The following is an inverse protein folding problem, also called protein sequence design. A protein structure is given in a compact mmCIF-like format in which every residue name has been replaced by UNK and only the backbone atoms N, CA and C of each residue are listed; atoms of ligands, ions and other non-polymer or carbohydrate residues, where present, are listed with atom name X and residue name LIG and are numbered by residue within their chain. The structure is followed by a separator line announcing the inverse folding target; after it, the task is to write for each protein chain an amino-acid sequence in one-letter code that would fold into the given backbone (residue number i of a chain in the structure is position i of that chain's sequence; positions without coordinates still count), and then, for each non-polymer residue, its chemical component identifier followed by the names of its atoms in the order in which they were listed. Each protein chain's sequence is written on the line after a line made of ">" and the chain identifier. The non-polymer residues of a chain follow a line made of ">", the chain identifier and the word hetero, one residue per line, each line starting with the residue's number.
data_IF_523676719490
#
_entry.id   IF_523676719490
#
_cell.length_a   1.000
_cell.length_b   1.000
_cell.length_c   1.000
_cell.angle_alpha   90.00
_cell.angle_beta   90.00
_cell.angle_gamma   90.00
#
_symmetry.space_group_name_H-M   'P 1'
#
loop_
_entity.id
_entity.type
_entity.pdbx_description
1 polymer ?
#
# COMPACT_ATOMS: atom_id res chain seq x y z
N UNK A 1 -7.30 -44.72 17.18
CA UNK A 1 -7.01 -44.43 15.48
C UNK A 1 -8.60 -43.74 14.91
N UNK A 2 -9.51 -43.48 15.40
CA UNK A 2 -10.67 -42.58 15.01
C UNK A 2 -10.64 -41.22 15.49
N UNK A 3 -9.90 -41.39 16.79
CA UNK A 3 -10.26 -39.72 17.09
C UNK A 3 -8.83 -38.97 16.46
N UNK A 4 -7.95 -39.65 16.62
CA UNK A 4 -6.05 -39.51 16.02
C UNK A 4 -6.77 -38.57 14.38
N UNK A 5 -7.69 -39.55 13.73
CA UNK A 5 -8.13 -39.41 12.27
C UNK A 5 -8.56 -37.80 12.48
N UNK A 6 -9.47 -37.16 13.67
CA UNK A 6 -9.95 -35.83 13.31
C UNK A 6 -9.34 -34.89 13.82
N UNK A 7 -8.06 -35.22 14.65
CA UNK A 7 -7.04 -34.05 15.13
C UNK A 7 -6.56 -34.01 13.79
N UNK A 8 -5.92 -34.75 13.00
CA UNK A 8 -5.07 -35.01 11.72
C UNK A 8 -5.40 -33.96 10.44
N UNK A 9 -7.33 -34.25 11.01
CA UNK A 9 -8.15 -33.84 9.58
C UNK A 9 -8.44 -32.12 10.13
N UNK A 10 -8.49 -31.77 11.33
CA UNK A 10 -8.37 -30.45 11.94
C UNK A 10 -7.11 -29.56 11.50
N UNK A 11 -5.71 -30.05 11.73
CA UNK A 11 -4.60 -29.97 11.07
C UNK A 11 -4.71 -29.74 9.84
N UNK A 12 -4.90 -30.13 9.05
CA UNK A 12 -4.66 -29.76 7.20
C UNK A 12 -5.68 -28.89 7.46
N UNK A 13 -6.85 -28.59 8.19
CA UNK A 13 -7.58 -27.67 7.60
C UNK A 13 -7.27 -26.22 7.75
N UNK A 14 -5.90 -25.84 8.86
CA UNK A 14 -5.71 -24.58 9.22
C UNK A 14 -4.37 -23.49 8.31
N UNK A 15 -3.74 -25.14 7.88
CA UNK A 15 -2.85 -24.49 6.91
C UNK A 15 -3.31 -24.17 5.49
N UNK A 16 -4.35 -24.38 5.34
CA UNK A 16 -5.17 -24.23 3.90
C UNK A 16 -5.58 -22.57 4.02
N UNK A 17 -6.27 -22.30 4.95
CA UNK A 17 -6.58 -20.44 5.06
C UNK A 17 -5.53 -19.78 5.56
N UNK A 18 -3.94 -20.09 5.53
CA UNK A 18 -3.64 -19.30 5.41
C UNK A 18 -2.85 -19.06 3.93
N UNK A 19 -2.66 -20.17 3.61
CA UNK A 19 -2.30 -20.17 2.08
C UNK A 19 -2.88 -19.63 0.60
N UNK A 20 -4.85 -19.79 1.06
CA UNK A 20 -5.92 -19.04 0.64
C UNK A 20 -5.87 -17.43 0.63
N UNK A 21 -5.36 -17.31 1.74
CA UNK A 21 -5.44 -15.72 2.41
C UNK A 21 -4.43 -15.22 1.38
N UNK A 22 -3.33 -15.25 1.74
CA UNK A 22 -2.42 -15.17 0.77
C UNK A 22 -2.37 -15.48 -0.48
N UNK A 23 -2.81 -16.34 -0.83
CA UNK A 23 -3.12 -15.87 -2.97
C UNK A 23 -4.06 -15.09 -3.04
N UNK A 24 -5.04 -15.11 -2.20
CA UNK A 24 -6.35 -13.77 -2.45
C UNK A 24 -5.73 -12.55 -2.29
N UNK A 25 -4.67 -12.39 -1.69
CA UNK A 25 -4.24 -10.96 -1.22
C UNK A 25 -2.80 -10.66 -2.39
N UNK A 26 -2.53 -11.90 -3.42
CA UNK A 26 -1.66 -11.39 -4.50
C UNK A 26 -0.10 -11.43 -3.78
N UNK A 27 -0.18 -11.97 -2.42
CA UNK A 27 0.95 -11.45 -1.81
C UNK A 27 2.41 -12.84 -2.28
N UNK A 28 1.76 -13.90 -2.67
CA UNK A 28 2.59 -15.11 -3.33
C UNK A 28 2.66 -14.99 -4.49
N UNK A 29 2.07 -14.28 -5.60
CA UNK A 29 2.12 -14.22 -6.79
C UNK A 29 3.58 -13.68 -7.41
N UNK A 30 4.27 -14.07 -8.50
CA UNK A 30 5.46 -13.79 -9.17
C UNK A 30 5.12 -12.54 -10.37
N UNK A 31 3.95 -12.32 -10.88
CA UNK A 31 3.91 -11.18 -11.80
C UNK A 31 2.90 -10.57 -11.05
N UNK A 32 3.11 -9.34 -11.38
CA UNK A 32 2.22 -7.93 -11.51
C UNK A 32 1.24 -8.22 -12.74
N UNK A 33 0.08 -7.68 -11.57
CA UNK A 33 -1.22 -7.31 -12.15
C UNK A 33 -1.21 -6.14 -12.96
N UNK A 34 -1.48 -5.73 -14.29
CA UNK A 34 -1.83 -4.62 -15.20
C UNK A 34 -3.30 -4.58 -15.45
N UNK A 35 -3.86 -3.13 -15.25
CA UNK A 35 -4.99 -3.19 -15.51
C UNK A 35 -4.75 -1.95 -16.07
N UNK A 36 -5.57 -1.75 -17.61
CA UNK A 36 -5.51 -0.99 -18.71
C UNK A 36 -6.67 -0.18 -18.72
N UNK A 37 -6.77 1.19 -18.57
CA UNK A 37 -7.65 2.07 -18.97
C UNK A 37 -7.34 3.17 -20.02
N UNK A 38 -8.49 3.37 -21.06
CA UNK A 38 -8.12 4.20 -22.16
C UNK A 38 -9.45 4.93 -22.28
N UNK A 39 -9.31 5.95 -22.23
CA UNK A 39 -10.61 7.38 -23.13
C UNK A 39 -10.46 7.99 -24.20
N UNK A 40 -10.00 7.03 -25.32
CA UNK A 40 -9.47 7.71 -26.65
C UNK A 40 -8.50 8.52 -26.96
N UNK A 41 -7.50 8.86 -25.87
CA UNK A 41 -6.04 9.79 -26.07
C UNK A 41 -5.45 9.57 -24.86
N UNK A 42 -5.34 9.26 -23.84
CA UNK A 42 -4.75 8.83 -22.61
C UNK A 42 -4.68 7.34 -22.61
N UNK A 43 -3.39 6.61 -22.42
CA UNK A 43 -3.40 5.57 -22.04
C UNK A 43 -2.96 4.63 -20.19
N UNK A 44 -3.28 4.43 -19.90
CA UNK A 44 -3.35 4.33 -18.48
C UNK A 44 -3.08 2.97 -18.18
N UNK A 45 -1.97 2.82 -17.68
CA UNK A 45 -2.11 1.21 -16.99
C UNK A 45 -1.75 1.51 -15.43
N UNK A 46 -2.23 0.60 -14.76
CA UNK A 46 -2.68 0.58 -13.24
C UNK A 46 -1.69 -0.70 -12.65
N UNK A 47 -0.82 -0.66 -12.36
CA UNK A 47 0.53 -1.74 -11.81
C UNK A 47 -0.52 -2.02 -10.44
N UNK A 48 -0.55 -3.07 -10.14
CA UNK A 48 -0.98 -3.44 -8.72
C UNK A 48 -0.13 -3.71 -7.82
N UNK A 49 0.51 -3.07 -7.06
CA UNK A 49 1.52 -2.98 -5.59
C UNK A 49 1.37 -3.56 -4.84
N UNK A 50 1.65 -4.53 -4.07
CA UNK A 50 1.77 -4.84 -2.37
C UNK A 50 2.96 -4.38 -1.97
N UNK A 51 2.94 -4.09 -0.62
CA UNK A 51 3.67 -3.85 0.70
C UNK A 51 5.24 -5.03 0.57
N UNK A 52 4.70 -6.61 0.62
CA UNK A 52 4.93 -7.72 0.91
C UNK A 52 4.62 -8.56 -0.12
N UNK A 53 5.66 -9.46 -0.74
CA UNK A 53 5.94 -10.21 -2.07
C UNK A 53 6.75 -11.05 -1.96
N UNK A 54 6.85 -12.11 -2.88
CA UNK A 54 7.99 -12.32 -3.03
C UNK A 54 9.12 -11.55 -3.97
N UNK A 55 10.32 -12.29 -3.99
CA UNK A 55 11.42 -11.49 -4.80
C UNK A 55 11.38 -11.58 -6.47
N UNK A 56 10.47 -12.64 -6.78
CA UNK A 56 10.08 -12.66 -8.15
C UNK A 56 9.20 -11.32 -8.42
N UNK A 57 8.42 -11.42 -7.85
CA UNK A 57 7.53 -10.12 -8.20
C UNK A 57 8.26 -8.23 -8.58
N UNK A 58 8.57 -8.75 -7.68
CA UNK A 58 9.46 -7.29 -7.57
C UNK A 58 10.46 -7.55 -8.30
N UNK A 59 11.12 -8.13 -8.80
CA UNK A 59 12.16 -8.50 -10.16
C UNK A 59 11.37 -8.00 -11.71
N UNK A 60 10.18 -8.76 -11.80
CA UNK A 60 9.04 -8.58 -12.86
C UNK A 60 8.69 -7.33 -12.81
N UNK A 61 8.40 -6.84 -11.45
CA UNK A 61 7.63 -5.09 -11.57
C UNK A 61 8.78 -4.11 -12.36
N UNK A 62 10.13 -4.68 -11.60
CA UNK A 62 11.79 -4.14 -12.28
C UNK A 62 11.69 -4.10 -13.75
N UNK A 63 11.53 -5.20 -14.18
CA UNK A 63 11.59 -5.26 -15.96
C UNK A 63 10.70 -4.75 -16.58
N UNK A 64 8.97 -4.84 -15.58
CA UNK A 64 8.01 -4.05 -16.57
C UNK A 64 8.31 -2.27 -16.41
N UNK A 65 8.85 -2.35 -15.30
CA UNK A 65 9.07 -0.60 -15.34
C UNK A 65 10.13 -0.08 -16.26
N UNK A 66 11.23 -0.89 -16.28
CA UNK A 66 12.78 -0.54 -17.26
C UNK A 66 11.86 -0.64 -18.90
N UNK A 67 10.90 -1.61 -18.99
CA UNK A 67 10.21 -1.86 -20.56
C UNK A 67 9.33 0.23 -20.51
N UNK A 68 8.75 0.21 -19.59
CA UNK A 68 7.56 1.33 -19.57
C UNK A 68 8.23 2.51 -19.94
N UNK A 69 9.72 2.91 -19.01
CA UNK A 69 10.21 3.85 -19.53
C UNK A 69 10.41 4.36 -20.87
N UNK A 70 11.26 3.40 -21.24
CA UNK A 70 12.18 2.76 -22.53
C UNK A 70 10.88 3.15 -23.79
N UNK A 71 9.67 3.00 -23.22
CA UNK A 71 8.65 2.85 -24.46
C UNK A 71 7.27 4.42 -23.80
N UNK A 72 8.07 5.45 -22.79
CA UNK A 72 7.91 6.56 -23.40
C UNK A 72 6.73 6.62 -22.34
N UNK A 73 6.03 5.68 -21.12
CA UNK A 73 5.43 6.18 -19.82
C UNK A 73 5.77 7.02 -19.36
N UNK A 74 5.49 7.73 -18.32
CA UNK A 74 5.35 8.78 -17.31
C UNK A 74 4.94 8.07 -16.12
N UNK A 75 5.98 7.95 -15.13
CA UNK A 75 5.63 6.89 -14.08
C UNK A 75 5.22 7.42 -13.00
N UNK A 76 3.99 7.52 -12.37
CA UNK A 76 3.53 8.07 -10.92
C UNK A 76 3.44 6.93 -9.73
N UNK A 77 3.96 7.68 -9.06
CA UNK A 77 3.82 6.29 -7.63
C UNK A 77 3.09 6.77 -6.54
N UNK A 78 3.13 5.84 -5.82
CA UNK A 78 2.45 5.91 -4.43
C UNK A 78 3.88 5.92 -3.75
N UNK A 79 3.91 6.98 -2.61
CA UNK A 79 4.35 7.15 -1.25
C UNK A 79 3.95 8.61 -0.44
N UNK A 80 3.00 7.96 0.67
CA UNK A 80 3.23 9.47 1.50
C UNK A 80 4.28 10.33 1.51
N UNK A 81 3.87 11.92 1.64
CA UNK A 81 5.11 12.50 0.96
C UNK A 81 5.64 12.92 2.40
N UNK A 82 6.61 12.76 2.80
CA UNK A 82 6.85 14.36 4.01
C UNK A 82 6.91 15.56 4.06
N UNK A 83 6.67 16.64 4.05
CA UNK A 83 6.95 18.02 3.61
C UNK A 83 8.16 18.53 3.79
N UNK A 84 8.98 18.97 3.33
CA UNK A 84 10.17 19.43 3.55
C UNK A 84 10.57 20.94 4.31
N UNK A 85 9.16 21.17 4.68
CA UNK A 85 9.03 22.54 5.40
C UNK A 85 9.00 21.65 7.36
N UNK A 86 8.33 20.73 7.43
CA UNK A 86 8.30 20.35 8.71
C UNK A 86 9.50 20.32 9.25
N UNK A 87 9.81 20.54 10.68
CA UNK A 87 10.66 20.03 11.41
C UNK A 87 10.88 18.56 11.67
N UNK A 88 11.98 17.81 12.29
CA UNK A 88 12.02 16.96 12.62
C UNK A 88 10.91 16.38 13.75
N UNK A 89 10.58 17.20 14.71
CA UNK A 89 10.02 16.49 15.79
C UNK A 89 8.25 16.92 15.35
N UNK A 90 7.91 17.88 14.39
CA UNK A 90 7.05 17.81 13.66
C UNK A 90 6.81 16.63 12.70
N UNK A 91 7.72 16.29 11.76
CA UNK A 91 7.35 15.20 11.51
C UNK A 91 7.09 13.74 12.33
N UNK A 92 8.05 13.54 13.12
CA UNK A 92 7.83 12.70 13.78
C UNK A 92 6.43 12.31 14.65
N UNK A 93 6.09 13.74 15.29
CA UNK A 93 4.58 13.71 15.84
C UNK A 93 3.67 13.52 14.43
N UNK A 94 3.73 13.63 13.09
CA UNK A 94 2.43 13.63 12.46
C UNK A 94 2.76 12.09 12.14
N UNK A 95 4.01 11.48 12.24
CA UNK A 95 4.14 9.86 11.37
C UNK A 95 3.72 8.83 12.79
N UNK A 96 3.69 9.48 14.04
CA UNK A 96 2.86 8.94 16.06
C UNK A 96 1.59 9.14 15.61
N UNK A 97 0.69 9.96 15.35
CA UNK A 97 -0.32 9.84 14.62
C UNK A 97 -1.00 9.27 13.48
N UNK A 98 -0.07 8.79 12.67
CA UNK A 98 -0.41 8.12 11.33
C UNK A 98 -0.32 6.75 11.78
N UNK A 99 1.00 6.26 12.77
CA UNK A 99 0.75 5.28 13.52
C UNK A 99 -0.49 4.84 14.06
N UNK A 100 -1.01 5.71 15.14
CA UNK A 100 -2.23 5.58 15.97
C UNK A 100 -3.19 4.97 14.80
N UNK A 101 -3.30 5.69 14.27
CA UNK A 101 -4.63 5.55 12.94
C UNK A 101 -4.47 4.31 12.25
N UNK A 102 -3.34 4.05 11.93
CA UNK A 102 -3.24 2.61 11.12
C UNK A 102 -3.03 1.61 12.02
N UNK A 103 -2.63 1.73 12.91
CA UNK A 103 -2.43 0.50 14.46
C UNK A 103 -1.19 -0.64 13.95
N UNK A 104 -0.56 0.20 12.52
CA UNK A 104 0.91 -0.39 12.60
C UNK A 104 2.33 0.71 12.16
N UNK A 105 3.16 0.50 12.22
CA UNK A 105 4.30 1.34 11.86
C UNK A 105 4.29 2.31 10.58
N UNK A 106 3.10 2.92 10.32
CA UNK A 106 2.68 3.61 8.76
C UNK A 106 2.98 2.84 8.06
N UNK A 107 3.28 1.32 7.65
CA UNK A 107 3.30 0.62 6.34
C UNK A 107 2.95 -0.89 7.02
N UNK A 108 2.38 -1.84 6.29
CA UNK A 108 2.94 -3.01 6.38
C UNK A 108 3.99 -3.65 5.98
N UNK A 109 4.36 -4.20 7.24
CA UNK A 109 5.78 -4.78 7.74
C UNK A 109 5.93 -6.08 7.61
N UNK A 110 7.04 -7.07 6.97
CA UNK A 110 6.89 -8.11 7.66
C UNK A 110 8.68 -7.70 8.07
N UNK A 111 8.89 -8.60 9.45
CA UNK A 111 10.03 -8.97 9.87
C UNK A 111 10.55 -10.64 9.07
N UNK A 112 11.57 -9.86 8.20
CA UNK A 112 12.13 -11.33 7.47
C UNK A 112 13.39 -12.10 7.95
N UNK A 113 14.04 -11.88 8.91
CA UNK A 113 14.62 -13.08 9.71
C UNK A 113 13.65 -13.89 10.55
N UNK A 114 12.56 -13.32 11.30
CA UNK A 114 11.71 -14.53 12.24
C UNK A 114 10.42 -14.56 11.35
N UNK A 115 10.05 -14.28 10.15
CA UNK A 115 9.13 -14.10 9.57
C UNK A 115 7.57 -13.94 10.02
N UNK A 116 7.57 -12.48 10.64
CA UNK A 116 6.26 -12.14 11.49
C UNK A 116 5.73 -10.82 10.99
N UNK A 117 4.75 -11.41 10.30
CA UNK A 117 4.16 -10.07 9.38
C UNK A 117 3.41 -8.95 10.87
N UNK A 118 3.37 -8.16 10.53
CA UNK A 118 2.57 -7.14 11.45
C UNK A 118 2.97 -7.10 12.87
N UNK A 119 4.67 -7.84 13.49
CA UNK A 119 4.71 -8.15 14.70
C UNK A 119 4.22 -8.97 15.39
N UNK A 120 2.66 -9.70 14.70
CA UNK A 120 1.87 -10.63 15.01
C UNK A 120 1.30 -11.68 14.55
N UNK A 121 1.49 -11.85 13.13
CA UNK A 121 1.44 -13.45 12.54
C UNK A 121 2.56 -14.00 11.67
N UNK A 122 2.52 -14.97 12.34
CA UNK A 122 3.67 -15.78 12.12
C UNK A 122 3.19 -16.31 10.17
N UNK A 123 4.21 -16.23 9.47
CA UNK A 123 4.16 -16.21 8.37
C UNK A 123 5.00 -17.75 8.05
N UNK A 124 4.49 -19.02 6.88
CA UNK A 124 5.59 -20.20 6.79
C UNK A 124 6.78 -19.52 5.69
N UNK A 125 7.87 -19.60 6.69
CA UNK A 125 9.09 -19.63 5.70
C UNK A 125 9.06 -20.17 3.81
N UNK A 126 8.70 -21.07 4.12
CA UNK A 126 8.28 -21.62 2.52
C UNK A 126 8.14 -20.65 1.35
N UNK A 127 7.44 -19.83 2.00
CA UNK A 127 6.99 -18.40 0.47
C UNK A 127 7.97 -17.34 0.60
N UNK A 128 9.20 -17.34 1.10
CA UNK A 128 10.31 -16.68 1.28
C UNK A 128 9.39 -14.90 0.59
N UNK A 129 8.63 -14.52 1.31
CA UNK A 129 8.60 -13.29 0.83
C UNK A 129 9.60 -11.99 1.52
N UNK A 130 9.73 -10.82 0.72
CA UNK A 130 10.19 -9.43 1.13
C UNK A 130 9.34 -8.43 1.26
N UNK A 131 10.02 -7.74 2.43
CA UNK A 131 8.95 -6.16 1.89
C UNK A 131 9.85 -5.55 0.78
N UNK A 132 8.59 -4.74 -0.07
CA UNK A 132 8.62 -4.25 -1.14
C UNK A 132 10.16 -3.20 -0.93
N UNK A 133 10.78 -3.43 -1.85
CA UNK A 133 12.22 -2.64 -2.50
C UNK A 133 12.15 -1.42 -2.65
N UNK A 134 13.38 -0.56 -2.33
CA UNK A 134 12.73 0.91 -2.16
C UNK A 134 12.56 1.35 -3.40
N UNK A 135 12.05 2.48 -3.89
CA UNK A 135 11.11 3.04 -5.31
C UNK A 135 12.22 3.64 -5.90
N UNK A 136 14.11 3.97 -5.47
CA UNK A 136 14.70 3.89 -6.82
C UNK A 136 15.01 2.43 -6.92
N UNK A 137 15.51 1.46 -6.28
CA UNK A 137 15.55 -0.29 -6.84
C UNK A 137 14.23 -0.29 -8.03
N UNK A 138 13.01 0.07 -8.11
CA UNK A 138 12.23 -0.56 -8.69
C UNK A 138 11.54 0.51 -9.79
N UNK A 139 12.12 1.89 -10.04
CA UNK A 139 12.09 2.66 -11.32
C UNK A 139 13.49 3.78 -10.81
N UNK A 140 13.75 3.92 -12.10
CA UNK A 140 14.60 5.30 -12.43
C UNK A 140 13.66 6.58 -11.91
N UNK A 141 14.19 6.97 -10.58
CA UNK A 141 13.24 7.99 -9.92
C UNK A 141 13.41 9.69 -10.91
N UNK A 142 14.26 9.49 -11.83
CA UNK A 142 14.34 11.08 -12.75
C UNK A 142 13.35 11.37 -13.17
N UNK A 143 12.92 9.88 -13.95
CA UNK A 143 11.95 10.04 -14.55
C UNK A 143 10.34 9.37 -13.98
N UNK A 144 10.28 9.14 -12.81
CA UNK A 144 9.25 9.21 -11.81
C UNK A 144 8.87 10.06 -11.03
N UNK A 145 7.44 10.64 -10.75
CA UNK A 145 6.92 11.18 -10.17
C UNK A 145 5.65 10.78 -8.85
N UNK A 146 6.07 11.08 -7.96
CA UNK A 146 5.51 10.83 -6.20
C UNK A 146 3.85 11.36 -6.38
N UNK A 147 2.83 10.47 -6.61
CA UNK A 147 1.82 11.37 -7.11
C UNK A 147 0.76 10.86 -6.02
N UNK A 148 1.38 11.45 -4.01
CA UNK A 148 0.34 10.75 -3.08
C UNK A 148 0.16 12.27 -2.66
N UNK A 149 -0.37 11.97 -1.69
CA UNK A 149 -1.06 12.65 -0.28
C UNK A 149 0.40 12.89 0.87
N UNK A 150 0.50 14.26 0.67
CA UNK A 150 1.54 14.48 2.45
C UNK A 150 0.73 13.93 3.42
N UNK A 151 1.53 14.07 4.25
CA UNK A 151 1.70 13.41 5.97
C UNK A 151 0.39 14.36 6.42
N UNK A 152 1.52 15.60 6.45
CA UNK A 152 0.58 16.57 7.45
C UNK A 152 -1.03 17.11 6.99
N UNK A 153 -1.23 16.94 5.51
CA UNK A 153 -2.58 17.16 4.79
C UNK A 153 -3.60 15.99 5.15
N UNK A 154 -3.16 14.67 5.26
CA UNK A 154 -3.45 13.80 5.95
C UNK A 154 -4.47 13.42 7.45
N UNK A 155 -3.00 13.49 7.59
CA UNK A 155 -3.68 13.91 9.50
C UNK A 155 -4.44 14.89 9.79
N UNK A 156 -4.46 16.26 8.79
CA UNK A 156 -5.54 17.41 8.84
C UNK A 156 -6.68 16.80 8.65
N UNK A 157 -6.88 15.97 7.50
CA UNK A 157 -8.10 16.26 7.03
C UNK A 157 -9.09 15.04 8.00
N UNK A 158 -7.82 13.63 8.48
CA UNK A 158 -8.53 13.06 9.20
C UNK A 158 -9.04 13.77 10.45
N UNK A 159 -8.38 14.84 11.14
CA UNK A 159 -8.75 15.65 12.14
C UNK A 159 -9.81 16.38 12.41
N UNK A 160 -9.69 16.76 10.99
CA UNK A 160 -11.06 17.96 10.62
C UNK A 160 -12.15 16.74 10.42
N UNK A 161 -12.14 15.60 10.23
CA UNK A 161 -13.66 14.93 10.12
C UNK A 161 -14.15 14.02 10.85
N UNK A 162 -13.02 13.84 12.07
CA UNK A 162 -13.67 13.13 13.28
C UNK A 162 -13.32 12.97 14.47
N UNK A 163 -11.97 14.12 14.18
CA UNK A 163 -11.52 14.46 15.81
C UNK A 163 -10.24 14.39 16.05
N UNK A 164 -9.89 15.17 16.95
CA UNK A 164 -8.37 15.05 17.00
C UNK A 164 -7.75 14.03 17.50
N UNK A 165 -6.52 13.76 16.91
CA UNK A 165 -5.54 12.66 17.44
C UNK A 165 -4.75 12.82 18.47
N UNK A 166 -5.47 12.17 19.87
CA UNK A 166 -4.38 12.49 20.89
C UNK A 166 -3.06 11.73 21.37
N UNK A 167 -1.86 11.97 21.08
CA UNK A 167 -1.25 10.72 21.33
C UNK A 167 -0.97 10.57 23.12
N UNK A 168 -0.87 8.97 23.27
CA UNK A 168 -0.80 8.81 24.82
C UNK A 168 0.68 8.87 25.11
N UNK A 169 1.27 8.72 26.17
CA UNK A 169 2.73 8.19 26.75
C UNK A 169 3.28 7.17 25.95
N UNK A 170 2.32 6.09 25.78
CA UNK A 170 3.16 5.10 25.08
C UNK A 170 3.35 5.77 23.71
N UNK A 171 2.91 6.07 22.76
CA UNK A 171 2.91 6.82 21.64
C UNK A 171 3.97 7.29 21.35
N UNK A 172 4.46 8.07 22.52
CA UNK A 172 5.31 9.14 22.67
C UNK A 172 6.89 8.64 22.86
N UNK A 173 6.53 7.49 23.82
CA UNK A 173 7.85 6.94 24.00
C UNK A 173 8.34 5.80 23.17
N UNK A 174 7.28 5.14 22.56
CA UNK A 174 7.48 3.95 21.20
C UNK A 174 8.19 4.59 20.16
N UNK A 175 9.14 3.80 19.73
CA UNK A 175 10.08 4.42 18.66
C UNK A 175 9.10 4.10 17.44
N UNK A 176 9.09 5.16 16.63
CA UNK A 176 8.08 4.94 15.18
C UNK A 176 8.34 3.71 14.21
N UNK A 177 9.24 3.16 13.91
CA UNK A 177 9.67 2.07 13.50
C UNK A 177 9.76 0.99 13.89
N UNK A 178 9.63 0.50 15.58
CA UNK A 178 9.66 -0.76 16.56
C UNK A 178 8.38 -1.49 15.85
N UNK A 179 8.90 -3.10 15.19
CA UNK A 179 8.38 -4.06 14.30
C UNK A 179 6.97 -4.36 15.34
N UNK A 180 7.15 -4.21 16.94
CA UNK A 180 6.32 -4.81 17.70
C UNK A 180 5.79 -3.17 18.15
N UNK A 181 4.11 -3.19 17.77
CA UNK A 181 3.72 -1.97 18.34
C UNK A 181 2.19 -2.17 18.85
N UNK A 182 2.39 -1.80 20.17
CA UNK A 182 1.12 -2.44 21.36
C UNK A 182 0.39 -1.24 22.16
N UNK A 183 0.63 -0.20 21.43
CA UNK A 183 -0.32 0.83 22.32
C UNK A 183 -1.68 1.10 21.75
N UNK A 184 -2.33 1.87 22.47
CA UNK A 184 -3.70 1.61 22.22
C UNK A 184 -3.65 2.37 20.73
N UNK A 185 -4.73 2.14 20.06
CA UNK A 185 -4.76 2.39 18.43
C UNK A 185 -6.33 3.32 18.21
N UNK A 186 -7.07 3.72 17.49
CA UNK A 186 -8.04 4.24 17.01
C UNK A 186 -8.91 3.18 17.51
N UNK A 187 -10.56 3.71 17.35
CA UNK A 187 -11.47 2.52 17.60
C UNK A 187 -11.24 1.98 15.59
N UNK A 188 -11.88 0.28 15.98
CA UNK A 188 -11.98 0.11 14.65
C UNK A 188 -13.04 1.24 13.92
N UNK A 189 -14.22 1.58 14.12
CA UNK A 189 -14.96 2.79 13.03
C UNK A 189 -13.96 3.79 12.71
N UNK A 190 -13.17 4.43 13.46
CA UNK A 190 -12.21 5.61 13.01
C UNK A 190 -11.32 4.86 11.82
N UNK A 191 -10.62 4.18 12.59
CA UNK A 191 -9.51 3.21 10.65
C UNK A 191 -10.61 3.04 9.87
N UNK A 192 -11.67 2.40 10.02
CA UNK A 192 -13.09 1.90 8.63
C UNK A 192 -13.13 3.62 7.99
N UNK A 193 -13.02 4.36 8.87
CA UNK A 193 -13.28 5.81 8.30
C UNK A 193 -12.37 6.56 7.90
N UNK A 194 -10.84 6.17 8.49
CA UNK A 194 -9.96 6.35 7.11
C UNK A 194 -9.51 5.88 6.40
N UNK A 195 -9.69 4.99 6.06
CA UNK A 195 -9.71 3.71 5.19
C UNK A 195 -10.46 4.19 3.79
N UNK A 196 -11.62 4.35 4.12
CA UNK A 196 -12.81 4.76 3.13
C UNK A 196 -12.72 6.05 2.24
N UNK A 197 -12.49 7.11 3.67
CA UNK A 197 -12.05 8.86 3.15
C UNK A 197 -11.45 9.43 3.12
N UNK A 198 -10.44 8.73 3.50
CA UNK A 198 -8.41 9.05 3.25
C UNK A 198 -7.85 8.79 2.05
N UNK A 199 -7.99 7.09 2.51
CA UNK A 199 -6.85 6.08 1.26
C UNK A 199 -8.06 6.18 0.51
N UNK A 200 -9.19 5.72 0.18
CA UNK A 200 -9.67 5.49 -0.74
C UNK A 200 -10.78 6.92 -1.73
N UNK A 201 -10.63 7.88 -0.51
CA UNK A 201 -11.69 9.09 -0.91
C UNK A 201 -10.24 10.05 -1.43
N UNK A 202 -9.68 10.90 -0.36
CA UNK A 202 -8.74 11.97 -0.81
C UNK A 202 -7.61 11.08 -1.72
N UNK A 203 -6.59 10.60 -1.19
CA UNK A 203 -5.66 9.95 -1.86
C UNK A 203 -5.87 9.17 -3.56
N UNK A 204 -6.77 8.89 -3.52
CA UNK A 204 -7.17 8.31 -5.09
C UNK A 204 -7.85 9.87 -6.08
N UNK A 205 -8.14 10.51 -5.26
CA UNK A 205 -8.26 11.63 -6.00
C UNK A 205 -7.51 12.56 -6.65
N UNK A 206 -5.99 12.38 -5.59
CA UNK A 206 -4.92 13.22 -6.32
C UNK A 206 -4.26 12.42 -7.39
N UNK A 207 -4.03 11.27 -7.34
CA UNK A 207 -3.94 10.23 -7.98
C UNK A 207 -4.19 10.73 -9.71
N UNK A 208 -5.58 10.76 -9.20
CA UNK A 208 -6.68 10.82 -10.90
C UNK A 208 -6.51 11.89 -11.25
N UNK A 209 -6.31 13.15 -10.40
CA UNK A 209 -6.39 14.50 -10.68
C UNK A 209 -5.05 14.86 -11.35
N UNK A 210 -4.02 14.25 -10.79
CA UNK A 210 -3.04 14.55 -11.60
C UNK A 210 -2.56 13.84 -13.38
N UNK A 211 -3.50 12.14 -13.40
CA UNK A 211 -3.76 11.75 -14.14
C UNK A 211 -4.11 12.80 -15.58
N UNK A 212 -5.80 13.18 -14.82
CA UNK A 212 -6.40 14.17 -16.01
C UNK A 212 -5.86 15.32 -16.18
N UNK A 213 -4.80 16.01 -15.49
CA UNK A 213 -4.30 17.21 -15.87
C UNK A 213 -2.84 17.48 -16.16
N UNK A 214 -2.49 16.08 -16.29
CA UNK A 214 -1.20 15.56 -17.31
C UNK A 214 -1.31 15.91 -18.43
N UNK A 215 0.11 16.14 -18.76
CA UNK A 215 0.16 16.45 -20.42
C UNK A 215 0.62 15.29 -21.26
N UNK A 216 0.62 14.15 -20.48
CA UNK A 216 1.27 12.56 -20.64
C UNK A 216 -0.01 12.22 -21.83
N UNK A 217 0.03 11.21 -22.64
CA UNK A 217 -1.13 10.16 -23.14
C UNK A 217 -0.62 8.84 -22.65
N UNK A 218 0.58 7.87 -21.77
CA UNK A 218 0.93 7.40 -21.38
C UNK A 218 1.43 7.17 -19.97
N UNK A 219 0.72 6.40 -18.91
CA UNK A 219 0.95 6.63 -17.93
C UNK A 219 1.09 5.38 -17.23
N UNK A 220 1.48 5.07 -16.04
CA UNK A 220 2.01 3.94 -15.64
C UNK A 220 2.01 4.57 -13.75
N UNK A 221 0.80 3.62 -13.07
CA UNK A 221 0.37 4.22 -12.07
C UNK A 221 1.07 3.19 -10.69
N UNK A 222 1.75 3.05 -10.36
CA UNK A 222 2.12 2.09 -9.54
C UNK A 222 1.46 2.19 -8.21
N UNK A 223 0.65 1.64 -7.94
CA UNK A 223 -0.20 2.21 -6.43
C UNK A 223 -0.27 0.82 -5.73
N UNK A 224 -0.73 1.06 -5.03
CA UNK A 224 -1.33 -0.38 -3.78
C UNK A 224 -2.74 -0.90 -4.21
N UNK A 225 -3.07 -2.39 -4.75
CA UNK A 225 -3.83 -3.10 -5.04
C UNK A 225 -5.40 -2.58 -4.85
N UNK A 226 -5.61 -2.16 -3.51
CA UNK A 226 -6.39 -1.95 -2.80
C UNK A 226 -6.88 -0.70 -3.34
N UNK A 227 -6.58 -0.02 -3.78
CA UNK A 227 -6.76 1.86 -4.33
C UNK A 227 -7.69 1.35 -5.99
N UNK A 228 -7.64 0.01 -6.90
CA UNK A 228 -7.44 -0.05 -8.06
C UNK A 228 -9.02 0.23 -8.25
N UNK A 229 -9.88 -0.58 -7.72
CA UNK A 229 -11.44 -0.26 -7.42
C UNK A 229 -11.90 1.37 -7.47
N UNK A 230 -11.22 2.11 -6.72
CA UNK A 230 -12.05 3.89 -6.08
C UNK A 230 -11.18 4.82 -7.25
N UNK A 231 -10.02 4.08 -7.83
CA UNK A 231 -9.12 4.97 -9.29
C UNK A 231 -9.93 4.24 -10.01
N UNK A 232 -10.16 3.58 -10.54
CA UNK A 232 -10.94 3.22 -11.73
C UNK A 232 -12.41 4.16 -11.66
N UNK A 233 -13.27 3.86 -10.93
CA UNK A 233 -14.48 4.71 -10.71
C UNK A 233 -14.05 6.25 -11.14
N UNK A 234 -13.18 6.47 -9.95
CA UNK A 234 -13.12 8.19 -10.61
C UNK A 234 -12.23 8.51 -11.88
N UNK A 235 -11.56 7.59 -12.63
CA UNK A 235 -11.39 7.60 -14.33
C UNK A 235 -12.47 7.24 -15.29
N UNK A 236 -13.58 6.21 -14.82
CA UNK A 236 -14.53 5.90 -15.81
C UNK A 236 -15.22 7.23 -15.88
N UNK A 237 -15.37 8.14 -14.58
CA UNK A 237 -16.18 9.29 -14.53
C UNK A 237 -15.56 10.71 -15.62
N UNK A 238 -14.07 10.50 -15.38
CA UNK A 238 -14.03 10.94 -16.58
C UNK A 238 -13.42 10.02 -18.08
N UNK A 239 -14.56 9.49 -18.63
CA UNK A 239 -14.51 8.74 -19.66
C UNK A 239 -13.91 7.78 -19.97
N UNK A 240 -12.77 7.26 -19.22
CA UNK A 240 -11.86 6.18 -19.02
C UNK A 240 -12.72 4.83 -19.15
N UNK A 241 -12.15 3.92 -20.00
CA UNK A 241 -12.87 2.65 -19.85
C UNK A 241 -11.49 2.02 -19.89
N UNK A 242 -11.44 0.26 -18.96
CA UNK A 242 -11.34 -0.53 -18.67
C UNK A 242 -11.19 -1.56 -20.38
N UNK A 243 -9.77 -1.76 -20.74
CA UNK A 243 -9.33 -2.12 -21.71
C UNK A 243 -9.60 -3.86 -21.54
N UNK A 244 -10.14 -4.53 -22.53
CA UNK A 244 -10.09 -6.19 -21.81
C UNK A 244 -9.14 -6.84 -22.97
#
# INVERSE_FOLDING_TARGET
>A
MRNFIKYFLILLLLGSCVKLALNRAGIVDKEVKINQLYNGTKNVLFIEMHHIGKKEFYKNVKTLTDSLQINNFSIFYESIIVPEYLSQEESKSLAKKHRKITGNSGNLYLDTINNILLGKYKIPKKYKLINQPSNEYLFDIDYAQNMDAQLDSIILKFEKMFGNIELTECDLQTELYEASFDCETLSRKDRKMYIDSIVIGYRNSIITDAVFNSKNNKIALFYGKAHFTGIKKLLEEQGYKEVE
#
